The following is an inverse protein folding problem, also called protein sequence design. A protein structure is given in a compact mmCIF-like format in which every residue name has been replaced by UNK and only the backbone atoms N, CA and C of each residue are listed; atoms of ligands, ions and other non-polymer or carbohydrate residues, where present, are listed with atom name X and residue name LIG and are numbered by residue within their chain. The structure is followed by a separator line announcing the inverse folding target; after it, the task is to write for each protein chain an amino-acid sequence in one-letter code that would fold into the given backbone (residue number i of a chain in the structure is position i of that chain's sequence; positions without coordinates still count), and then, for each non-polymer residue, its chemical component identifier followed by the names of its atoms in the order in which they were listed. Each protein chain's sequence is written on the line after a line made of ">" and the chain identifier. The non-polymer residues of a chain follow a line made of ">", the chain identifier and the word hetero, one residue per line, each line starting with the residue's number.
data_IF_380597695538
#
_entry.id   IF_380597695538
#
_cell.length_a   1.000
_cell.length_b   1.000
_cell.length_c   1.000
_cell.angle_alpha   90.00
_cell.angle_beta   90.00
_cell.angle_gamma   90.00
#
_symmetry.space_group_name_H-M   'P 1'
#
loop_
_entity.id
_entity.type
_entity.pdbx_description
1 polymer ?
#
# COMPACT_ATOMS: atom_id res chain seq x y z
N UNK A 1 -1.57 -5.23 6.73
CA UNK A 1 -0.66 -4.73 6.80
C UNK A 1 -1.42 -3.55 6.13
N UNK A 2 -1.46 -1.96 6.63
CA UNK A 2 -1.89 -0.18 6.15
C UNK A 2 -0.70 0.40 5.72
N UNK A 3 -1.14 0.85 4.07
CA UNK A 3 -0.30 1.82 4.06
C UNK A 3 -0.79 3.00 3.84
N UNK A 4 -0.48 4.02 4.34
CA UNK A 4 -1.69 5.80 4.51
C UNK A 4 -0.86 6.25 2.86
N UNK A 5 -1.32 6.88 2.24
CA UNK A 5 -0.97 7.38 1.54
C UNK A 5 -0.94 8.74 1.52
N UNK A 6 0.04 9.96 0.96
CA UNK A 6 -0.08 11.14 0.80
C UNK A 6 -1.58 11.86 0.11
N UNK A 7 -2.00 12.91 0.87
CA UNK A 7 -3.55 13.46 0.70
C UNK A 7 -3.78 13.50 -0.93
N UNK A 8 -2.42 13.94 -1.42
CA UNK A 8 -2.68 14.49 -2.74
C UNK A 8 -1.94 13.23 -3.84
N UNK A 9 -1.73 11.94 -3.28
CA UNK A 9 -1.24 10.76 -4.10
C UNK A 9 -2.03 10.70 -5.46
N UNK A 10 -1.58 11.08 -6.48
CA UNK A 10 -2.00 10.30 -7.61
C UNK A 10 -2.34 9.57 -7.80
N UNK A 11 -3.01 9.07 -8.73
CA UNK A 11 -3.83 8.02 -9.12
C UNK A 11 -2.96 6.83 -10.09
N UNK A 12 -1.54 7.39 -10.34
CA UNK A 12 0.22 6.42 -10.89
C UNK A 12 0.49 5.93 -9.68
N UNK A 13 0.71 7.00 -8.52
CA UNK A 13 1.16 6.65 -7.48
C UNK A 13 0.42 5.17 -6.38
N UNK A 14 -0.79 5.43 -6.75
CA UNK A 14 -1.72 4.41 -5.76
C UNK A 14 -1.58 2.93 -6.95
N UNK A 15 -1.74 2.49 -8.26
CA UNK A 15 -1.55 2.03 -9.07
C UNK A 15 -0.06 1.60 -8.66
N UNK A 16 0.91 2.20 -8.23
CA UNK A 16 2.56 1.83 -8.41
C UNK A 16 2.29 0.85 -7.24
N UNK A 17 1.91 1.42 -5.83
CA UNK A 17 1.77 0.55 -4.73
C UNK A 17 1.10 -0.18 -3.97
N UNK A 18 -0.25 -0.48 -4.78
CA UNK A 18 -1.16 -1.47 -5.06
C UNK A 18 -0.32 -2.64 -5.82
N UNK A 19 0.11 -2.46 -6.88
CA UNK A 19 1.52 -3.85 -7.65
C UNK A 19 2.72 -3.87 -6.72
N UNK A 20 3.22 -3.18 -5.86
CA UNK A 20 4.31 -3.48 -4.83
C UNK A 20 3.89 -4.05 -4.01
N UNK A 21 2.58 -4.17 -3.65
CA UNK A 21 1.67 -4.54 -2.46
C UNK A 21 1.50 -5.97 -3.02
N UNK A 22 1.16 -6.07 -4.51
CA UNK A 22 0.93 -7.73 -5.05
C UNK A 22 2.22 -8.28 -5.01
N UNK A 23 3.26 -7.43 -5.59
CA UNK A 23 3.74 -8.63 -5.68
C UNK A 23 5.05 -8.84 -5.03
N UNK A 24 4.60 -8.60 -3.57
CA UNK A 24 5.11 -8.87 -2.30
C UNK A 24 3.88 -10.34 -1.82
N UNK A 25 3.14 -10.77 -2.65
CA UNK A 25 2.39 -12.22 -2.67
C UNK A 25 1.16 -11.46 -1.73
N UNK A 26 0.69 -10.33 -1.64
CA UNK A 26 -0.32 -9.38 -0.73
C UNK A 26 -1.39 -9.24 -1.46
N UNK A 27 -2.81 -9.27 -1.22
CA UNK A 27 -3.98 -8.22 -1.74
C UNK A 27 -4.02 -6.70 -1.15
N UNK A 28 -3.92 -6.33 -2.48
CA UNK A 28 -3.88 -4.79 -2.00
C UNK A 28 -5.40 -4.19 -2.31
N UNK A 29 -5.74 -4.01 -1.34
CA UNK A 29 -7.18 -3.28 -1.50
C UNK A 29 -7.39 -1.64 -0.94
N UNK A 30 -7.77 -1.28 -1.86
CA UNK A 30 -7.40 0.58 -2.05
C UNK A 30 -8.87 0.85 -1.61
N UNK A 31 -8.83 2.20 -0.52
CA UNK A 31 -9.73 2.63 -0.02
C UNK A 31 -9.90 4.12 -0.30
N UNK A 32 -10.08 4.69 -0.75
CA UNK A 32 -10.31 5.87 -1.50
C UNK A 32 -10.86 6.96 -0.20
N UNK A 33 -10.54 7.62 0.92
CA UNK A 33 -11.35 8.51 1.30
C UNK A 33 -11.43 10.20 0.81
N UNK A 34 -12.03 10.77 1.43
CA UNK A 34 -12.18 12.31 1.63
C UNK A 34 -11.55 12.93 1.52
N UNK A 35 -9.79 12.68 2.50
CA UNK A 35 -8.86 13.22 2.80
C UNK A 35 -7.47 12.56 2.53
N UNK A 36 -7.92 11.40 2.25
CA UNK A 36 -6.47 10.62 2.39
C UNK A 36 -7.18 9.30 1.61
N UNK A 37 -6.17 8.70 0.51
CA UNK A 37 -6.15 7.26 0.38
C UNK A 37 -5.31 6.20 1.23
N UNK A 38 -6.05 5.19 0.99
CA UNK A 38 -5.38 4.20 2.43
C UNK A 38 -5.26 2.53 1.76
N UNK A 39 -4.34 2.17 1.04
CA UNK A 39 -4.03 0.29 0.73
C UNK A 39 -3.85 -0.11 1.84
N UNK A 40 -4.90 -0.77 2.38
CA UNK A 40 -4.50 -2.31 2.79
C UNK A 40 -4.39 -3.38 1.89
N UNK A 41 -3.09 -4.01 2.75
CA UNK A 41 -2.54 -4.73 2.36
C UNK A 41 -2.78 -6.37 3.11
N UNK A 42 -3.96 -7.20 2.32
CA UNK A 42 -4.45 -8.45 3.11
C UNK A 42 -4.00 -9.58 2.82
N UNK A 43 -3.23 -10.42 3.09
CA UNK A 43 -3.05 -12.16 3.06
C UNK A 43 -1.94 -12.36 4.25
N UNK A 44 -1.73 -13.86 4.10
CA UNK A 44 -1.19 -14.36 4.86
C UNK A 44 0.58 -14.42 4.28
N UNK A 45 1.40 -13.34 5.11
CA UNK A 45 2.41 -13.58 5.49
C UNK A 45 2.83 -14.56 5.94
N UNK A 46 3.06 -15.59 4.79
CA UNK A 46 4.40 -16.78 5.92
C UNK A 46 5.53 -15.62 6.41
N UNK A 47 5.99 -15.60 7.30
CA UNK A 47 6.69 -14.35 8.10
C UNK A 47 8.01 -13.82 7.14
N UNK A 48 8.88 -12.86 7.47
CA UNK A 48 9.79 -12.21 6.65
C UNK A 48 9.07 -11.13 5.41
N UNK A 49 8.50 -10.06 6.04
CA UNK A 49 9.18 -8.94 5.54
C UNK A 49 8.05 -7.90 6.65
N UNK A 50 9.02 -7.39 7.68
CA UNK A 50 9.11 -5.94 8.39
C UNK A 50 10.49 -5.21 7.96
N UNK A 51 10.16 -4.19 7.52
CA UNK A 51 11.65 -3.36 6.59
C UNK A 51 11.48 -3.41 5.36
N UNK A 52 10.51 -2.22 4.66
CA UNK A 52 11.33 -1.93 3.33
C UNK A 52 10.25 -0.75 2.78
N UNK A 53 8.94 -0.48 3.39
CA UNK A 53 7.84 0.44 2.70
C UNK A 53 7.95 1.52 3.38
N UNK A 54 9.09 2.20 4.39
CA UNK A 54 8.92 3.69 5.14
C UNK A 54 9.97 4.67 4.00
N UNK A 55 10.37 4.71 2.94
CA UNK A 55 11.78 5.40 2.12
C UNK A 55 10.33 6.06 1.41
N UNK A 56 9.99 7.15 1.81
CA UNK A 56 9.10 8.11 0.78
C UNK A 56 8.73 9.36 1.40
N UNK A 57 9.50 9.79 2.14
CA UNK A 57 9.33 11.04 2.69
C UNK A 57 9.38 12.23 1.71
#
# INVERSE_FOLDING_TARGET
>A
MIVVMKSNATAEEISAMAQRVESLGLKAHIIKGTDRTVIAAVGEKRETTKESLAAGA
#
